data_IF_548520386707
#
_entry.id   IF_548520386707
#
_cell.length_a   1.000
_cell.length_b   1.000
_cell.length_c   1.000
_cell.angle_alpha   90.00
_cell.angle_beta   90.00
_cell.angle_gamma   90.00
#
_symmetry.space_group_name_H-M   'P 1'
#
loop_
_entity.id
_entity.type
_entity.pdbx_description
1 polymer ?
#
# COMPACT_ATOMS: atom_id res chain seq x y z
N UNK A 1 15.53 -15.73 -19.39
CA UNK A 1 16.34 -16.99 -19.23
C UNK A 1 15.81 -17.62 -17.21
N UNK A 2 16.08 -18.37 -17.67
CA UNK A 2 15.12 -19.37 -16.64
C UNK A 2 16.22 -19.36 -15.10
N UNK A 3 15.23 -18.88 -14.00
CA UNK A 3 15.75 -17.95 -12.93
C UNK A 3 16.60 -19.43 -12.30
N UNK A 4 17.52 -18.57 -11.45
CA UNK A 4 18.27 -19.40 -10.52
C UNK A 4 17.48 -20.36 -9.29
N UNK A 5 17.84 -21.87 -9.80
CA UNK A 5 17.06 -22.53 -8.12
C UNK A 5 17.50 -21.97 -7.08
N UNK A 6 16.19 -21.63 -5.51
CA UNK A 6 16.50 -20.85 -4.55
C UNK A 6 17.58 -21.04 -3.99
N UNK A 7 18.24 -22.30 -3.98
CA UNK A 7 19.47 -22.41 -2.81
C UNK A 7 21.09 -21.67 -4.06
N UNK A 8 20.93 -21.97 -5.29
CA UNK A 8 21.78 -21.33 -5.79
C UNK A 8 21.72 -20.08 -6.22
N UNK A 9 20.88 -19.27 -5.77
CA UNK A 9 20.62 -18.18 -5.68
C UNK A 9 21.25 -17.39 -4.00
N UNK A 10 20.88 -17.75 -2.82
CA UNK A 10 21.27 -17.52 -2.25
C UNK A 10 22.34 -18.03 -1.95
N UNK A 11 23.60 -19.02 -2.04
CA UNK A 11 25.01 -19.42 -1.86
C UNK A 11 25.81 -18.36 -2.74
N UNK A 12 25.21 -17.93 -3.87
CA UNK A 12 25.93 -16.82 -4.67
C UNK A 12 26.12 -15.34 -3.66
N UNK A 13 24.87 -15.12 -3.50
CA UNK A 13 25.01 -13.82 -2.44
C UNK A 13 25.76 -14.03 -1.30
N UNK A 14 25.61 -15.25 -1.04
CA UNK A 14 26.12 -15.35 1.01
C UNK A 14 27.48 -15.40 0.59
N UNK A 15 28.16 -15.92 -1.02
CA UNK A 15 29.50 -16.00 -1.22
C UNK A 15 29.62 -14.63 -1.30
N UNK A 16 29.15 -13.57 -1.98
CA UNK A 16 29.74 -12.07 -1.91
C UNK A 16 29.95 -11.44 -0.49
N UNK A 17 28.65 -12.18 0.44
CA UNK A 17 28.76 -11.19 1.87
C UNK A 17 30.13 -12.16 2.44
N UNK A 18 30.32 -13.08 2.15
CA UNK A 18 31.76 -13.89 3.13
C UNK A 18 32.82 -13.41 2.89
N UNK A 19 32.84 -12.48 1.51
CA UNK A 19 34.45 -12.27 1.28
C UNK A 19 33.79 -10.41 1.17
N UNK A 20 33.11 -9.93 1.69
CA UNK A 20 33.51 -8.44 1.87
C UNK A 20 34.14 -7.89 2.89
N UNK A 21 34.55 -8.58 4.00
CA UNK A 21 35.11 -8.20 4.81
C UNK A 21 36.41 -8.22 4.39
N UNK A 22 37.40 -9.38 3.55
CA UNK A 22 38.37 -9.11 3.35
C UNK A 22 38.85 -8.18 2.16
N UNK A 23 37.59 -7.82 1.51
CA UNK A 23 37.85 -6.28 0.08
C UNK A 23 37.66 -5.47 0.89
N UNK A 24 36.78 -5.07 2.19
CA UNK A 24 37.26 -3.87 3.39
C UNK A 24 38.22 -3.76 3.78
N UNK A 25 38.84 -4.81 4.25
CA UNK A 25 40.22 -4.41 5.10
C UNK A 25 41.37 -4.06 3.96
N UNK A 26 41.22 -4.63 2.19
CA UNK A 26 42.24 -4.11 1.46
C UNK A 26 42.47 -3.02 0.98
N UNK A 27 40.96 -2.33 0.80
CA UNK A 27 40.48 -1.10 0.42
C UNK A 27 40.04 -0.57 -0.81
N UNK A 28 39.27 0.56 -1.56
CA UNK A 28 38.43 0.75 -2.25
C UNK A 28 39.48 0.96 -3.74
N UNK A 29 40.55 1.08 -3.63
CA UNK A 29 41.01 1.73 -4.78
C UNK A 29 42.24 -0.03 -5.39
N UNK A 30 41.68 -1.27 -5.03
CA UNK A 30 42.35 -2.53 -4.85
C UNK A 30 41.54 -3.35 -5.99
N UNK A 31 42.17 -4.40 -6.64
CA UNK A 31 41.35 -4.88 -8.32
C UNK A 31 40.15 -5.95 -7.44
N UNK A 32 40.39 -6.26 -5.81
CA UNK A 32 39.99 -6.93 -5.31
C UNK A 32 38.29 -6.74 -4.88
N UNK A 33 38.65 -5.11 -4.46
CA UNK A 33 37.24 -4.70 -4.51
C UNK A 33 36.47 -4.09 -5.58
N UNK A 34 37.20 -3.71 -6.69
CA UNK A 34 36.58 -3.34 -8.36
C UNK A 34 36.00 -4.62 -8.48
N UNK A 35 36.54 -6.10 -8.61
CA UNK A 35 35.83 -7.25 -9.02
C UNK A 35 34.70 -7.42 -8.15
N UNK A 36 35.10 -7.17 -6.41
CA UNK A 36 33.88 -7.74 -5.28
C UNK A 36 32.61 -6.57 -6.13
N UNK A 37 32.75 -5.45 -6.23
CA UNK A 37 32.12 -4.69 -6.76
C UNK A 37 30.76 -4.79 -7.72
N UNK A 38 31.63 -5.30 -8.90
CA UNK A 38 31.20 -5.26 -9.85
C UNK A 38 30.57 -6.88 -10.24
N UNK A 39 30.89 -7.91 -9.31
CA UNK A 39 30.16 -9.15 -9.64
C UNK A 39 29.35 -9.09 -8.84
N UNK A 40 29.03 -8.29 -7.59
CA UNK A 40 27.88 -8.43 -6.63
C UNK A 40 26.83 -7.36 -7.32
N UNK A 41 27.06 -6.33 -8.46
CA UNK A 41 26.30 -5.97 -9.33
C UNK A 41 25.74 -6.62 -10.08
N UNK A 42 26.17 -7.47 -10.73
CA UNK A 42 26.17 -8.53 -12.04
C UNK A 42 25.20 -9.94 -11.59
N UNK A 43 25.40 -9.90 -9.97
CA UNK A 43 24.48 -10.83 -9.15
C UNK A 43 23.07 -10.16 -8.98
N UNK A 44 23.29 -9.41 -8.32
CA UNK A 44 21.92 -8.64 -8.08
C UNK A 44 21.38 -8.38 -9.81
N UNK A 45 21.73 -7.76 -10.41
CA UNK A 45 21.06 -7.69 -11.44
C UNK A 45 20.48 -8.77 -12.53
N UNK A 46 20.94 -9.81 -12.53
CA UNK A 46 20.81 -11.09 -12.86
C UNK A 46 19.48 -11.91 -12.13
N UNK A 47 19.57 -11.90 -10.88
CA UNK A 47 18.87 -12.26 -9.94
C UNK A 47 17.32 -11.49 -9.32
N UNK A 48 17.26 -10.01 -9.68
CA UNK A 48 16.23 -9.17 -9.67
C UNK A 48 15.77 -8.38 -10.58
N UNK A 49 16.36 -8.35 -11.50
CA UNK A 49 16.58 -7.31 -12.73
C UNK A 49 16.83 -6.39 -12.64
N UNK A 50 16.96 -5.46 -13.83
CA UNK A 50 17.22 -4.30 -14.03
C UNK A 50 16.71 -2.57 -12.68
N UNK A 51 15.43 -3.02 -12.74
CA UNK A 51 14.25 -2.04 -11.99
C UNK A 51 14.24 -2.39 -10.52
N UNK A 52 15.15 -3.73 -10.10
CA UNK A 52 15.14 -3.89 -8.67
C UNK A 52 15.63 -2.93 -8.14
N UNK A 53 15.32 -2.56 -6.59
CA UNK A 53 15.66 -1.83 -5.46
C UNK A 53 17.07 -2.38 -5.09
N UNK A 54 17.23 -3.18 -5.31
CA UNK A 54 18.53 -4.16 -4.56
C UNK A 54 19.70 -3.91 -5.69
N UNK A 55 19.37 -3.65 -7.15
CA UNK A 55 20.15 -3.60 -7.89
C UNK A 55 20.68 -2.10 -8.38
N UNK A 56 19.27 -1.32 -8.38
CA UNK A 56 19.70 0.52 -8.01
C UNK A 56 20.29 1.16 -7.01
N UNK A 57 19.43 0.42 -5.47
CA UNK A 57 20.44 0.64 -4.36
C UNK A 57 22.05 0.25 -4.16
N UNK A 58 22.09 -0.78 -5.00
CA UNK A 58 23.39 -1.13 -5.10
C UNK A 58 24.87 -0.35 -6.09
N UNK A 59 23.94 0.46 -7.13
CA UNK A 59 24.62 1.12 -7.86
C UNK A 59 24.62 2.42 -7.56
N UNK A 60 23.71 2.87 -6.63
CA UNK A 60 23.68 4.08 -6.17
C UNK A 60 24.78 4.66 -4.80
N UNK A 61 25.37 3.52 -4.45
CA UNK A 61 26.04 3.46 -3.36
C UNK A 61 27.05 3.63 -3.09
N UNK A 62 27.36 4.75 -2.30
CA UNK A 62 28.91 5.96 -2.66
C UNK A 62 29.58 5.21 -1.88
N UNK A 63 31.05 5.21 -2.22
CA UNK A 63 32.23 4.66 -1.52
C UNK A 63 32.84 5.66 -1.06
N UNK A 64 32.60 6.81 -1.64
CA UNK A 64 33.79 7.91 -1.72
C UNK A 64 33.14 9.29 -1.30
N UNK A 65 33.28 10.27 -0.23
CA UNK A 65 32.79 11.19 -0.21
C UNK A 65 31.93 12.00 -1.65
N UNK A 66 30.93 12.18 -0.91
CA UNK A 66 30.41 13.45 -2.05
C UNK A 66 30.55 14.66 -2.40
N UNK A 67 31.66 14.62 -1.12
CA UNK A 67 32.32 16.14 -2.03
C UNK A 67 33.57 16.45 -0.71
N UNK A 68 34.79 17.08 -1.29
CA UNK A 68 36.26 16.90 -0.53
C UNK A 68 36.91 17.58 -1.63
N UNK A 69 37.66 18.13 -0.91
CA UNK A 69 39.34 19.55 -0.73
C UNK A 69 40.49 18.44 -1.10
N UNK A 70 41.56 19.31 -1.53
CA UNK A 70 42.46 18.72 -1.58
C UNK A 70 43.15 18.66 -0.55
N UNK A 71 42.83 18.94 0.58
CA UNK A 71 43.42 18.96 2.27
C UNK A 71 42.39 17.83 2.79
N UNK A 72 41.49 17.38 2.13
CA UNK A 72 40.53 15.96 2.61
C UNK A 72 41.50 15.10 3.45
N UNK A 73 41.06 14.86 4.97
CA UNK A 73 41.91 13.74 5.61
C UNK A 73 41.21 12.56 5.15
N UNK A 74 42.21 11.88 4.75
CA UNK A 74 42.82 10.43 4.45
C UNK A 74 41.35 9.32 5.70
N UNK A 75 41.34 9.72 6.71
CA UNK A 75 40.07 9.39 7.17
C UNK A 75 38.74 9.09 6.66
N UNK A 76 38.26 10.28 5.97
CA UNK A 76 37.08 10.90 5.73
C UNK A 76 36.41 9.76 4.13
N UNK A 77 37.69 9.07 3.58
CA UNK A 77 37.35 8.65 2.89
C UNK A 77 37.10 7.17 2.92
N UNK A 78 38.46 6.66 3.84
CA UNK A 78 38.09 5.64 5.03
C UNK A 78 36.86 5.22 5.18
N UNK A 79 36.47 6.44 5.98
CA UNK A 79 35.46 6.37 6.69
C UNK A 79 33.76 6.08 5.81
N UNK A 80 33.89 6.72 4.50
CA UNK A 80 32.73 6.81 3.39
C UNK A 80 33.05 5.68 3.01
N UNK A 81 34.05 4.81 2.73
CA UNK A 81 34.22 3.18 2.20
C UNK A 81 34.07 2.75 3.24
N UNK A 82 34.19 2.76 4.16
CA UNK A 82 33.61 1.55 5.44
C UNK A 82 32.03 1.45 5.36
N UNK A 83 31.42 2.85 5.41
CA UNK A 83 30.30 2.89 4.84
C UNK A 83 29.51 2.22 3.84
N UNK A 84 30.09 2.72 2.89
CA UNK A 84 29.90 1.87 1.18
C UNK A 84 29.67 0.76 1.62
N UNK A 85 30.74 0.04 2.21
CA UNK A 85 31.02 -1.17 2.37
C UNK A 85 29.18 -1.97 3.55
N UNK A 86 29.16 -1.19 4.06
CA UNK A 86 28.11 -1.20 5.31
C UNK A 86 26.81 -1.27 4.83
N UNK A 87 26.57 -0.52 3.51
CA UNK A 87 25.33 -0.08 3.05
C UNK A 87 25.23 -1.43 1.75
N UNK A 88 26.54 -1.78 1.11
CA UNK A 88 26.61 -3.01 0.44
C UNK A 88 26.08 -4.07 0.85
N UNK A 89 26.75 -4.53 1.99
CA UNK A 89 26.60 -5.96 2.44
C UNK A 89 24.64 -5.89 3.17
N UNK A 90 24.13 -4.53 3.85
CA UNK A 90 22.80 -4.50 4.05
C UNK A 90 22.29 -4.84 3.09
N UNK A 91 22.27 -4.30 1.72
CA UNK A 91 21.51 -5.13 0.61
C UNK A 91 22.13 -6.37 -0.27
N UNK A 92 22.95 -6.98 0.68
CA UNK A 92 23.20 -8.45 -0.03
C UNK A 92 22.13 -9.25 1.23
N UNK A 93 22.61 -8.98 2.19
CA UNK A 93 21.50 -9.91 3.67
C UNK A 93 20.66 -9.18 3.05
N UNK A 94 19.65 -8.36 2.79
CA UNK A 94 18.25 -8.21 2.52
C UNK A 94 18.05 -8.91 1.27
N UNK A 95 18.83 -9.12 0.02
CA UNK A 95 18.23 -9.85 -1.49
C UNK A 95 18.21 -11.00 -0.52
N UNK A 96 19.29 -12.05 0.60
CA UNK A 96 19.33 -13.34 0.93
C UNK A 96 18.03 -13.38 1.89
N UNK A 97 17.48 -12.78 2.57
CA UNK A 97 16.29 -12.77 3.31
C UNK A 97 14.97 -12.77 2.53
N UNK A 98 15.16 -11.65 1.21
CA UNK A 98 14.12 -11.51 0.20
C UNK A 98 14.16 -12.98 -0.58
N UNK A 99 15.06 -13.80 -0.98
CA UNK A 99 15.58 -15.14 -1.65
C UNK A 99 14.81 -15.73 -0.49
N UNK A 100 15.03 -16.10 0.51
CA UNK A 100 14.53 -17.39 1.41
C UNK A 100 13.19 -17.10 1.88
N UNK A 101 12.80 -15.71 2.13
CA UNK A 101 11.64 -15.64 2.73
C UNK A 101 10.67 -15.38 1.24
N UNK A 102 10.81 -15.21 0.09
CA UNK A 102 9.73 -15.01 -0.95
C UNK A 102 10.38 -16.01 -1.97
N UNK A 103 11.46 -16.45 -2.57
CA UNK A 103 11.12 -17.04 -3.29
C UNK A 103 10.91 -18.52 -3.73
N UNK A 104 10.12 -19.25 -4.44
CA UNK A 104 9.97 -20.74 -3.86
C UNK A 104 10.93 -21.78 -4.09
N UNK A 105 10.64 -22.79 -3.37
CA UNK A 105 12.04 -24.28 -3.71
C UNK A 105 11.64 -24.61 -4.93
N UNK A 106 11.34 -23.60 -5.84
CA UNK A 106 10.91 -24.69 -7.13
C UNK A 106 12.39 -24.95 -7.89
N UNK A 107 12.41 -26.49 -7.89
CA UNK A 107 13.06 -27.24 -8.62
C UNK A 107 11.84 -27.46 -10.02
N UNK A 108 12.35 -27.54 -11.16
CA UNK A 108 11.69 -27.42 -12.58
C UNK A 108 10.96 -29.07 -12.53
N UNK A 109 10.07 -29.15 -11.46
CA UNK A 109 9.18 -30.41 -11.75
C UNK A 109 8.11 -30.69 -12.40
N UNK A 110 8.05 -31.47 -13.52
CA UNK A 110 7.11 -31.93 -14.92
C UNK A 110 5.92 -31.80 -14.29
N UNK A 111 4.84 -31.39 -15.26
CA UNK A 111 3.60 -31.29 -15.25
C UNK A 111 2.84 -32.82 -14.60
N UNK A 112 1.95 -32.73 -13.53
CA UNK A 112 0.79 -33.82 -13.52
C UNK A 112 0.04 -33.04 -13.47
N UNK A 113 -1.38 -32.90 -14.13
CA UNK A 113 -2.47 -32.31 -13.76
C UNK A 113 -3.57 -32.84 -12.85
N UNK A 114 -4.06 -32.39 -12.21
CA UNK A 114 -5.58 -32.67 -11.21
C UNK A 114 -5.36 -32.13 -9.90
N UNK A 115 -7.20 -31.73 -9.68
CA UNK A 115 -7.49 -31.19 -8.83
C UNK A 115 -7.61 -30.14 -8.05
N UNK A 116 -8.79 -28.91 -8.63
CA UNK A 116 -9.42 -28.04 -8.22
C UNK A 116 -9.40 -27.11 -6.67
N UNK A 117 -7.21 -26.60 -6.03
CA UNK A 117 -7.54 -25.70 -5.63
C UNK A 117 -8.34 -23.80 -6.15
N UNK A 118 -9.30 -23.95 -4.75
CA UNK A 118 -10.17 -22.87 -5.81
C UNK A 118 -8.91 -21.70 -6.09
N UNK A 119 -8.27 -21.40 -7.54
CA UNK A 119 -7.65 -20.55 -7.43
C UNK A 119 -8.30 -18.90 -7.48
N UNK A 120 -7.69 -18.05 -6.76
CA UNK A 120 -8.90 -16.43 -6.19
C UNK A 120 -9.04 -16.13 -7.78
N UNK A 121 -10.12 -15.72 -8.51
CA UNK A 121 -10.69 -15.49 -9.77
C UNK A 121 -10.64 -13.85 -9.42
N UNK A 122 -11.44 -13.38 -8.74
CA UNK A 122 -11.34 -12.05 -8.46
C UNK A 122 -10.74 -11.01 -7.52
N UNK A 123 -10.29 -10.26 -7.29
CA UNK A 123 -9.79 -9.38 -5.87
C UNK A 123 -10.39 -8.02 -5.75
N UNK A 124 -11.37 -7.43 -4.94
CA UNK A 124 -11.93 -5.84 -4.89
C UNK A 124 -10.56 -5.44 -4.34
N UNK A 125 -9.57 -4.23 -4.49
CA UNK A 125 -9.40 -2.92 -3.20
C UNK A 125 -9.95 -1.98 -3.48
N UNK A 126 -10.57 -1.88 -2.21
CA UNK A 126 -11.45 -0.79 -2.12
C UNK A 126 -11.30 0.08 -0.32
N UNK A 127 -12.01 1.30 -0.53
CA UNK A 127 -11.77 1.39 1.17
C UNK A 127 -13.11 0.98 1.87
N UNK A 128 -12.63 0.87 3.28
CA UNK A 128 -13.76 0.01 3.82
C UNK A 128 -15.31 1.41 3.73
N UNK A 129 -15.15 2.20 3.18
CA UNK A 129 -16.18 3.64 3.42
C UNK A 129 -16.63 3.22 1.81
N UNK A 130 -16.35 2.14 0.70
CA UNK A 130 -17.07 1.70 -0.50
C UNK A 130 -18.13 0.70 -0.40
N UNK A 131 -18.03 0.34 0.81
CA UNK A 131 -18.53 -1.17 0.58
C UNK A 131 -20.06 -1.20 0.49
N UNK A 132 -20.90 -0.37 0.77
CA UNK A 132 -22.32 -0.75 -0.33
C UNK A 132 -22.01 -0.54 -1.47
N UNK A 133 -21.32 0.12 -2.77
CA UNK A 133 -21.25 -0.12 -3.57
C UNK A 133 -20.55 -1.07 -4.37
N UNK A 134 -19.36 -1.66 -3.46
CA UNK A 134 -18.63 -3.02 -3.89
C UNK A 134 -19.20 -4.24 -3.47
N UNK A 135 -20.59 -4.20 -2.35
CA UNK A 135 -21.39 -5.33 -2.40
C UNK A 135 -22.25 -5.49 -3.25
N UNK A 136 -22.72 -4.31 -3.85
CA UNK A 136 -23.51 -4.45 -5.41
C UNK A 136 -22.40 -5.12 -6.52
N UNK A 137 -21.36 -4.74 -6.19
CA UNK A 137 -20.91 -4.90 -8.10
C UNK A 137 -20.25 -6.26 -7.53
N UNK A 138 -19.94 -6.69 -6.34
CA UNK A 138 -20.08 -8.69 -5.99
C UNK A 138 -20.77 -9.00 -6.72
N UNK A 139 -22.31 -8.62 -5.92
CA UNK A 139 -23.32 -9.25 -6.38
C UNK A 139 -23.83 -9.10 -7.89
N UNK A 140 -23.13 -7.86 -8.39
CA UNK A 140 -23.69 -7.71 -10.18
C UNK A 140 -22.60 -9.22 -10.89
N UNK A 141 -21.36 -9.25 -10.45
CA UNK A 141 -20.38 -10.08 -10.92
C UNK A 141 -20.77 -11.71 -10.26
N UNK A 142 -21.24 -11.79 -9.58
CA UNK A 142 -21.51 -13.44 -8.82
C UNK A 142 -22.92 -14.09 -9.96
N UNK A 143 -23.66 -12.56 -10.13
CA UNK A 143 -24.91 -13.03 -10.97
C UNK A 143 -24.70 -13.35 -12.46
N UNK A 144 -23.76 -12.45 -12.93
CA UNK A 144 -23.76 -12.05 -14.41
C UNK A 144 -22.30 -13.58 -14.70
N UNK A 145 -21.61 -13.79 -13.84
CA UNK A 145 -20.53 -14.65 -13.91
C UNK A 145 -20.49 -16.28 -13.41
N UNK A 146 -21.29 -16.42 -12.24
CA UNK A 146 -21.73 -17.33 -11.81
C UNK A 146 -20.77 -17.90 -10.81
N UNK A 147 -19.80 -16.79 -10.18
CA UNK A 147 -18.67 -16.90 -9.20
C UNK A 147 -19.41 -17.28 -8.03
N UNK A 148 -18.52 -18.39 -7.11
CA UNK A 148 -18.82 -18.48 -6.01
C UNK A 148 -17.81 -17.79 -5.23
N UNK A 149 -18.21 -17.86 -3.49
CA UNK A 149 -17.71 -16.67 -2.45
C UNK A 149 -16.27 -17.06 -2.46
N UNK A 150 -15.80 -18.22 -2.73
CA UNK A 150 -14.36 -18.73 -3.17
C UNK A 150 -13.61 -18.47 -4.13
N UNK A 151 -14.40 -17.75 -5.03
CA UNK A 151 -13.99 -17.00 -6.13
C UNK A 151 -13.52 -15.63 -6.30
N UNK A 152 -13.93 -15.11 -5.06
CA UNK A 152 -13.56 -13.30 -4.41
C UNK A 152 -12.97 -13.42 -3.64
N UNK A 153 -12.19 -12.28 -3.28
CA UNK A 153 -11.82 -11.70 -2.17
C UNK A 153 -12.09 -10.19 -2.33
N UNK A 154 -12.96 -10.14 -0.68
CA UNK A 154 -13.17 -8.74 -0.77
C UNK A 154 -12.94 -8.79 0.99
N UNK A 155 -12.15 -8.09 1.74
CA UNK A 155 -11.83 -8.23 2.98
C UNK A 155 -12.68 -7.28 3.92
N UNK A 156 -13.55 -6.74 3.37
CA UNK A 156 -14.16 -5.74 4.20
C UNK A 156 -15.85 -6.33 3.94
N UNK A 157 -16.37 -7.10 3.35
CA UNK A 157 -17.45 -8.29 3.38
C UNK A 157 -17.30 -9.27 4.13
N UNK A 158 -18.71 -9.50 5.23
CA UNK A 158 -18.18 -10.62 5.96
C UNK A 158 -18.42 -11.48 4.96
N UNK A 159 -18.03 -12.94 5.68
CA UNK A 159 -18.09 -14.00 4.21
C UNK A 159 -16.71 -14.35 3.91
N UNK A 160 -15.87 -13.63 3.42
CA UNK A 160 -15.09 -13.41 2.64
C UNK A 160 -13.36 -13.11 3.84
N UNK A 161 -13.26 -13.38 4.94
CA UNK A 161 -12.41 -13.07 6.20
C UNK A 161 -11.24 -14.00 6.13
N UNK A 162 -9.84 -13.72 5.85
CA UNK A 162 -8.91 -14.89 6.02
C UNK A 162 -9.28 -16.02 7.04
N UNK A 163 -8.86 -16.77 6.68
CA UNK A 163 -8.44 -17.72 7.70
C UNK A 163 -7.33 -17.10 9.12
N UNK A 164 -8.64 -17.84 10.45
CA UNK A 164 -7.79 -17.78 11.60
C UNK A 164 -6.08 -17.56 11.95
N UNK A 165 -5.08 -16.73 12.03
CA UNK A 165 -4.14 -16.78 12.56
C UNK A 165 -2.88 -16.48 11.01
N UNK A 166 -3.62 -16.33 10.01
CA UNK A 166 -2.31 -15.92 8.84
C UNK A 166 -1.97 -14.35 8.98
N UNK A 167 -0.79 -14.19 8.34
CA UNK A 167 -0.60 -12.97 8.39
C UNK A 167 -1.36 -12.14 7.18
N UNK A 168 -2.40 -11.28 7.60
CA UNK A 168 -3.62 -10.24 7.21
C UNK A 168 -2.54 -9.49 5.56
N UNK A 169 -1.27 -9.47 5.90
CA UNK A 169 -0.55 -8.63 4.82
C UNK A 169 0.34 -9.62 3.74
N UNK A 170 0.61 -10.82 4.44
CA UNK A 170 1.41 -12.08 3.60
C UNK A 170 0.00 -12.33 2.51
N UNK A 171 -1.06 -12.81 3.04
CA UNK A 171 -2.34 -12.94 2.18
C UNK A 171 -2.44 -12.17 1.47
N UNK A 172 -3.14 -10.79 1.85
CA UNK A 172 -3.77 -9.60 0.92
C UNK A 172 -2.44 -9.83 -0.55
N UNK A 173 -1.27 -9.82 -0.18
CA UNK A 173 0.13 -9.66 -0.96
C UNK A 173 -0.20 -11.06 -1.95
N UNK A 174 -0.15 -12.11 -2.05
CA UNK A 174 -0.56 -13.01 -2.54
C UNK A 174 -1.77 -12.68 -3.21
N UNK A 175 -2.50 -12.59 -2.74
CA UNK A 175 -4.00 -12.30 -3.61
C UNK A 175 -4.18 -11.68 -4.78
N UNK A 176 -3.51 -10.42 -4.15
CA UNK A 176 -3.35 -9.37 -5.22
C UNK A 176 -2.76 -9.69 -6.38
N UNK A 177 -1.61 -10.48 -6.31
CA UNK A 177 -0.91 -11.22 -7.60
C UNK A 177 -1.51 -12.33 -7.82
N UNK A 178 -2.57 -13.54 -7.40
CA UNK A 178 -2.52 -14.91 -7.53
C UNK A 178 -3.95 -14.43 -8.25
N UNK A 179 -4.88 -13.63 -8.01
CA UNK A 179 -5.91 -13.23 -8.02
C UNK A 179 -6.08 -12.86 -10.02
N UNK A 180 -6.96 -13.59 -11.25
CA UNK A 180 -6.73 -13.36 -12.05
C UNK A 180 -7.29 -11.79 -12.83
N UNK A 181 -7.92 -11.17 -11.92
CA UNK A 181 -8.50 -9.90 -12.26
C UNK A 181 -8.51 -8.90 -10.80
N UNK A 182 -8.04 -7.89 -11.03
CA UNK A 182 -8.22 -7.01 -9.69
C UNK A 182 -9.21 -5.93 -10.38
N UNK A 183 -10.17 -5.53 -8.99
CA UNK A 183 -11.02 -4.79 -9.62
C UNK A 183 -10.92 -3.42 -8.80
N UNK A 184 -10.23 -2.54 -8.66
CA UNK A 184 -10.20 -1.18 -7.67
C UNK A 184 -11.48 -0.08 -7.50
N UNK A 185 -12.15 -0.08 -6.88
CA UNK A 185 -13.26 1.27 -6.39
C UNK A 185 -12.38 2.38 -6.59
N UNK A 186 -12.22 3.20 -6.84
CA UNK A 186 -11.81 4.32 -6.98
C UNK A 186 -12.67 5.40 -6.24
N UNK A 187 -12.70 5.39 -5.26
CA UNK A 187 -13.01 6.87 -4.63
C UNK A 187 -12.22 8.15 -4.12
N UNK A 188 -12.74 9.37 -3.23
CA UNK A 188 -11.56 9.91 -2.52
C UNK A 188 -10.85 9.15 -1.25
N UNK A 189 -12.14 8.24 -0.92
CA UNK A 189 -11.60 7.81 0.69
C UNK A 189 -10.29 6.55 -0.45
N UNK A 190 -10.52 5.84 -1.36
CA UNK A 190 -9.29 4.83 -1.60
C UNK A 190 -8.21 4.70 -1.78
N UNK A 191 -8.30 6.59 -2.82
CA UNK A 191 -7.24 7.25 -2.99
C UNK A 191 -5.88 7.89 -1.40
N UNK A 192 -6.96 7.79 -0.90
CA UNK A 192 -6.32 8.10 0.88
C UNK A 192 -6.30 7.28 1.37
N UNK A 193 -6.45 5.99 1.10
CA UNK A 193 -6.07 4.40 1.92
C UNK A 193 -4.86 4.33 0.82
N UNK A 194 -4.00 4.24 2.04
CA UNK A 194 -2.71 3.60 2.08
C UNK A 194 -2.77 2.06 0.99
N UNK A 195 -3.25 1.47 2.10
CA UNK A 195 -3.00 -0.38 2.27
C UNK A 195 -3.76 0.11 0.16
N UNK A 196 -5.05 0.63 -0.25
CA UNK A 196 -5.51 0.18 -1.20
C UNK A 196 -4.55 1.04 -2.56
N UNK A 197 -3.96 2.01 -2.30
CA UNK A 197 -2.85 2.32 -3.21
C UNK A 197 -1.57 1.34 -3.59
N UNK A 198 -1.28 0.75 -2.62
CA UNK A 198 -0.37 -0.30 -2.43
C UNK A 198 -0.90 -1.63 -3.13
N UNK A 199 -1.94 -1.88 -3.12
CA UNK A 199 -2.43 -3.20 -3.45
C UNK A 199 -2.74 -2.95 -5.27
N UNK A 200 -3.22 -1.87 -5.96
CA UNK A 200 -3.58 -1.16 -6.91
C UNK A 200 -2.35 -0.70 -7.55
N UNK A 201 -0.98 -0.59 -6.53
CA UNK A 201 0.33 -0.22 -7.24
C UNK A 201 1.27 -1.20 -7.51
N UNK A 202 1.14 -2.23 -6.53
CA UNK A 202 1.74 -3.52 -6.57
C UNK A 202 1.10 -4.27 -7.66
N UNK A 203 -0.19 -4.60 -8.29
CA UNK A 203 -0.93 -4.45 -9.17
C UNK A 203 -0.42 -4.36 -10.67
N UNK A 204 -0.49 -2.91 -11.02
CA UNK A 204 -0.29 -2.56 -11.94
C UNK A 204 1.58 -2.40 -12.42
N UNK A 205 2.14 -2.81 -11.14
CA UNK A 205 3.63 -2.67 -11.40
C UNK A 205 4.07 -4.50 -11.45
N UNK A 206 3.10 -5.51 -11.46
CA UNK A 206 3.06 -6.33 -12.33
C UNK A 206 3.01 -6.46 -13.12
N UNK A 207 2.00 -5.62 -13.75
CA UNK A 207 1.69 -5.95 -14.77
C UNK A 207 0.68 -6.63 -15.42
N UNK A 208 -0.41 -6.81 -14.19
CA UNK A 208 -1.17 -7.65 -14.28
C UNK A 208 -2.78 -7.52 -14.37
N UNK A 209 -3.83 -7.92 -14.77
CA UNK A 209 -5.24 -7.35 -14.93
C UNK A 209 -5.38 -6.50 -14.02
N UNK A 210 -5.80 -4.88 -13.89
CA UNK A 210 -6.22 -4.03 -12.94
C UNK A 210 -7.43 -3.30 -13.78
N UNK A 211 -8.62 -3.16 -13.67
CA UNK A 211 -9.59 -2.68 -13.97
C UNK A 211 -10.53 -1.40 -12.68
N UNK A 212 -9.81 -0.19 -13.28
CA UNK A 212 -10.89 1.03 -12.00
C UNK A 212 -12.00 1.06 -12.18
N UNK A 213 -12.97 1.28 -11.37
CA UNK A 213 -14.49 1.24 -11.48
C UNK A 213 -13.99 2.69 -10.19
N UNK A 214 -15.05 3.64 -10.90
CA UNK A 214 -15.68 4.83 -10.35
C UNK A 214 -16.38 4.81 -9.72
N UNK A 215 -16.27 5.56 -8.45
CA UNK A 215 -17.05 5.62 -7.09
C UNK A 215 -18.24 6.83 -7.96
N UNK A 216 -19.24 6.76 -7.57
CA UNK A 216 -20.45 7.87 -8.21
C UNK A 216 -20.15 8.86 -8.35
N UNK A 217 -19.22 9.74 -7.28
CA UNK A 217 -19.07 11.01 -6.63
C UNK A 217 -17.96 11.29 -7.43
N UNK A 218 -16.86 10.27 -7.95
CA UNK A 218 -15.58 10.56 -8.56
C UNK A 218 -14.94 10.72 -9.80
N UNK A 219 -14.74 11.81 -10.20
CA UNK A 219 -14.90 12.04 -11.46
C UNK A 219 -13.40 11.29 -12.24
N UNK A 220 -13.34 10.75 -13.45
CA UNK A 220 -12.26 10.54 -14.02
C UNK A 220 -11.06 11.27 -14.24
N UNK A 221 -11.28 12.52 -14.82
CA UNK A 221 -10.67 13.67 -14.70
C UNK A 221 -9.56 13.89 -13.22
N UNK A 222 -9.87 13.34 -12.34
CA UNK A 222 -9.19 13.12 -10.74
C UNK A 222 -8.32 12.31 -10.63
N UNK A 223 -8.15 11.30 -12.16
CA UNK A 223 -7.40 9.81 -11.48
C UNK A 223 -5.47 10.81 -11.98
N UNK A 224 -4.91 10.77 -11.27
CA UNK A 224 -3.64 10.92 -11.24
C UNK A 224 -2.83 9.56 -11.56
N UNK A 225 -1.43 9.84 -12.56
CA UNK A 225 -0.02 9.17 -12.03
C UNK A 225 -1.16 7.78 -13.05
N UNK A 226 -0.39 6.14 -12.44
CA UNK A 226 -0.13 5.48 -13.22
C UNK A 226 -1.95 4.73 -13.51
N UNK A 227 -2.51 5.37 -12.69
CA UNK A 227 -4.22 5.04 -12.73
C UNK A 227 -5.06 5.96 -14.12
N UNK A 228 -4.58 7.13 -14.05
CA UNK A 228 -5.05 7.67 -15.34
C UNK A 228 -4.06 7.00 -16.83
N UNK A 229 -3.89 6.25 -16.91
CA UNK A 229 -3.38 5.60 -18.44
C UNK A 229 -4.11 4.68 -18.40
N UNK A 230 -5.03 4.33 -17.22
CA UNK A 230 -5.92 2.71 -17.45
C UNK A 230 -7.24 3.52 -17.87
N UNK A 231 -7.95 2.77 -18.65
CA UNK A 231 -9.70 3.39 -19.09
C UNK A 231 -10.52 2.71 -17.64
N UNK A 232 -10.75 4.04 -16.83
CA UNK A 232 -11.23 3.56 -15.88
C UNK A 232 -13.10 3.60 -15.97
N UNK A 233 -13.71 2.72 -15.38
CA UNK A 233 -15.31 2.16 -16.01
C UNK A 233 -16.01 3.22 -14.45
N UNK A 234 -17.38 4.00 -14.81
CA UNK A 234 -18.20 4.71 -13.57
C UNK A 234 -18.92 3.55 -13.62
N UNK A 235 -19.34 3.23 -11.88
CA UNK A 235 -20.57 2.50 -11.81
C UNK A 235 -21.76 3.17 -11.66
N UNK A 236 -21.46 5.00 -12.17
CA UNK A 236 -22.98 5.64 -12.42
C UNK A 236 -23.58 5.08 -14.23
N UNK A 237 -22.76 5.05 -14.36
CA UNK A 237 -22.61 4.53 -16.42
C UNK A 237 -23.37 2.58 -16.27
N UNK A 238 -24.55 2.59 -17.02
CA UNK A 238 -25.11 1.41 -17.22
C UNK A 238 -23.92 0.68 -18.53
N UNK A 239 -23.49 1.51 -19.76
CA UNK A 239 -22.70 0.95 -20.73
C UNK A 239 -21.70 0.27 -19.80
N UNK A 240 -21.18 0.98 -18.69
CA UNK A 240 -20.01 0.73 -18.67
C UNK A 240 -19.88 -0.66 -17.47
N UNK A 241 -20.96 -0.92 -16.63
CA UNK A 241 -20.99 -1.56 -15.86
C UNK A 241 -21.10 -3.35 -16.65
N UNK A 242 -22.34 -2.90 -17.48
CA UNK A 242 -22.09 -4.04 -18.63
C UNK A 242 -20.72 -4.71 -19.30
N UNK A 243 -19.86 -3.50 -19.85
CA UNK A 243 -18.45 -3.72 -19.96
C UNK A 243 -18.05 -4.15 -18.78
N UNK A 244 -17.65 -3.83 -17.45
CA UNK A 244 -16.92 -4.08 -16.71
C UNK A 244 -17.18 -6.06 -16.72
N UNK A 245 -18.65 -6.15 -17.05
CA UNK A 245 -19.05 -7.61 -16.64
C UNK A 245 -18.58 -8.64 -17.89
N UNK A 246 -18.25 -8.10 -18.98
CA UNK A 246 -17.68 -8.50 -20.46
C UNK A 246 -16.04 -8.34 -20.48
N UNK A 247 -15.53 -7.41 -19.34
CA UNK A 247 -13.34 -7.03 -19.18
C UNK A 247 -13.64 -8.28 -18.26
N UNK A 248 -14.23 -8.74 -17.03
CA UNK A 248 -13.90 -9.75 -16.19
C UNK A 248 -14.65 -10.93 -16.71
N UNK A 249 -15.24 -11.28 -17.30
CA UNK A 249 -15.88 -12.40 -18.38
C UNK A 249 -14.40 -13.05 -19.14
N UNK A 250 -13.98 -12.07 -20.09
CA UNK A 250 -12.67 -11.99 -20.67
C UNK A 250 -11.66 -12.61 -19.95
N UNK A 251 -11.37 -11.63 -19.33
CA UNK A 251 -10.44 -11.99 -17.97
C UNK A 251 -10.09 -13.78 -17.41
N UNK A 252 -11.55 -13.88 -16.95
CA UNK A 252 -11.38 -15.27 -16.67
C UNK A 252 -11.79 -16.57 -17.47
N UNK A 253 -11.99 -16.07 -18.86
CA UNK A 253 -12.24 -17.25 -19.58
C UNK A 253 -13.23 -18.10 -19.85
N UNK A 254 -14.57 -17.16 -19.00
CA UNK A 254 -16.00 -17.58 -19.00
C UNK A 254 -16.86 -16.95 -19.40
N UNK A 255 -18.00 -17.47 -20.55
CA UNK A 255 -19.63 -16.68 -20.71
C UNK A 255 -20.01 -16.10 -19.61
N UNK A 256 -20.19 -14.80 -19.96
CA UNK A 256 -21.52 -14.25 -18.82
C UNK A 256 -22.82 -14.98 -19.23
N UNK A 257 -23.84 -14.53 -18.69
CA UNK A 257 -24.91 -15.23 -18.86
C UNK A 257 -25.99 -14.14 -19.50
N UNK A 258 -26.85 -14.56 -20.02
CA UNK A 258 -28.07 -13.29 -20.39
C UNK A 258 -27.95 -12.10 -19.62
N UNK A 259 -27.76 -11.06 -20.19
CA UNK A 259 -28.12 -9.62 -19.57
C UNK A 259 -29.53 -9.57 -18.52
N UNK A 260 -30.58 -10.23 -18.30
CA UNK A 260 -31.91 -10.67 -17.99
C UNK A 260 -31.65 -11.25 -16.81
N UNK A 261 -30.33 -12.18 -16.27
CA UNK A 261 -30.39 -12.43 -15.49
C UNK A 261 -29.37 -11.86 -13.79
N UNK A 262 -28.78 -10.63 -14.66
CA UNK A 262 -28.43 -9.54 -14.01
C UNK A 262 -28.45 -8.04 -13.85
N UNK A 263 -29.62 -7.88 -14.94
CA UNK A 263 -30.05 -6.96 -15.07
C UNK A 263 -30.58 -5.56 -13.80
N UNK A 264 -30.94 -6.57 -12.58
CA UNK A 264 -31.71 -6.32 -11.73
C UNK A 264 -30.34 -5.61 -10.91
N UNK A 265 -29.54 -6.28 -10.72
CA UNK A 265 -28.13 -6.10 -9.85
C UNK A 265 -27.45 -4.93 -10.66
N UNK A 266 -27.16 -4.96 -11.64
CA UNK A 266 -27.03 -3.45 -12.67
C UNK A 266 -27.83 -2.12 -11.95
N UNK A 267 -29.06 -2.13 -11.61
CA UNK A 267 -30.13 -1.22 -11.42
C UNK A 267 -29.91 -0.89 -9.92
N UNK A 268 -29.38 -1.98 -8.81
CA UNK A 268 -29.13 -2.15 -7.41
C UNK A 268 -27.81 -1.03 -7.44
N UNK A 269 -26.78 -1.26 -8.42
CA UNK A 269 -25.54 -0.66 -8.49
C UNK A 269 -25.89 1.13 -8.89
N UNK A 270 -26.75 1.14 -9.85
CA UNK A 270 -27.18 2.64 -10.32
C UNK A 270 -27.64 3.31 -9.33
N UNK A 271 -28.66 3.16 -8.47
CA UNK A 271 -29.41 3.41 -7.69
C UNK A 271 -28.73 4.01 -5.95
N UNK A 272 -27.27 3.08 -5.84
CA UNK A 272 -26.37 3.85 -4.71
C UNK A 272 -26.24 5.38 -4.91
N UNK A 273 -26.64 5.76 -6.23
CA UNK A 273 -26.40 7.46 -6.30
C UNK A 273 -27.57 7.76 -5.17
N UNK A 274 -26.82 9.29 -4.47
CA UNK A 274 -27.77 10.00 -3.39
C UNK A 274 -27.50 8.98 -2.07
N UNK A 275 -26.22 8.53 -1.65
CA UNK A 275 -25.82 8.32 -0.30
C UNK A 275 -24.90 9.80 -0.36
N UNK A 276 -25.22 10.83 0.35
CA UNK A 276 -24.29 11.89 1.23
C UNK A 276 -23.88 10.61 1.86
N UNK A 277 -22.79 11.16 2.36
CA UNK A 277 -21.59 10.61 3.07
C UNK A 277 -22.11 9.51 4.17
N UNK A 278 -22.63 8.01 4.37
CA UNK A 278 -23.70 7.21 5.28
C UNK A 278 -22.73 7.12 6.06
N UNK A 279 -22.83 8.05 6.95
CA UNK A 279 -23.07 7.79 9.01
C UNK A 279 -22.79 6.73 9.30
N UNK A 280 -21.63 6.18 9.25
CA UNK A 280 -21.52 4.78 10.03
C UNK A 280 -22.61 4.59 10.88
N UNK A 281 -23.11 3.08 10.34
CA UNK A 281 -24.03 2.57 10.96
C UNK A 281 -23.37 2.18 12.23
N UNK A 282 -23.04 2.63 13.59
CA UNK A 282 -22.78 2.76 14.44
C UNK A 282 -23.88 1.32 15.09
N UNK A 283 -23.35 -0.11 15.61
CA UNK A 283 -23.95 -1.21 16.33
C UNK A 283 -23.61 0.61 18.00
N UNK A 284 -24.83 0.35 18.27
CA UNK A 284 -25.51 1.16 19.71
C UNK A 284 -24.53 1.62 20.59
N UNK A 285 -24.05 2.66 20.20
CA UNK A 285 -23.81 4.16 21.45
C UNK A 285 -24.10 5.32 20.98
N UNK A 286 -25.19 5.88 21.41
CA UNK A 286 -25.33 7.45 20.07
C UNK A 286 -24.34 8.76 20.42
N UNK A 287 -24.37 9.57 20.05
CA UNK A 287 -24.67 10.89 19.98
C UNK A 287 -24.12 11.49 18.36
N UNK A 288 -24.86 12.41 18.05
CA UNK A 288 -24.49 12.92 17.22
C UNK A 288 -23.05 13.23 16.50
N UNK A 289 -22.50 13.70 15.15
CA UNK A 289 -21.38 14.10 14.63
C UNK A 289 -20.79 15.83 15.35
N UNK A 290 -20.91 15.72 16.77
CA UNK A 290 -20.22 16.44 17.49
C UNK A 290 -19.02 15.73 17.79
N UNK A 291 -17.56 16.54 18.11
CA UNK A 291 -16.93 16.13 18.58
C UNK A 291 -17.54 15.40 20.16
N UNK A 292 -16.87 13.95 20.48
CA UNK A 292 -17.21 13.51 21.58
C UNK A 292 -16.62 14.07 22.83
N UNK A 293 -16.82 13.68 23.53
CA UNK A 293 -15.78 13.71 24.78
C UNK A 293 -13.88 13.46 24.86
N UNK A 294 -13.88 12.80 23.82
CA UNK A 294 -12.23 12.73 23.51
C UNK A 294 -11.99 13.31 22.70
N UNK A 295 -12.58 14.06 21.60
CA UNK A 295 -12.25 14.89 20.60
C UNK A 295 -12.02 16.18 21.16
N UNK A 296 -13.23 16.50 22.14
CA UNK A 296 -13.21 17.65 22.78
C UNK A 296 -11.82 17.70 23.75
N UNK A 297 -11.42 17.07 24.58
CA UNK A 297 -10.18 16.82 25.53
C UNK A 297 -9.10 16.65 24.63
N UNK A 298 -8.64 16.11 23.17
CA UNK A 298 -7.92 16.12 22.38
C UNK A 298 -7.56 17.48 21.60
N UNK A 299 -8.81 17.98 21.57
CA UNK A 299 -8.63 19.45 20.57
C UNK A 299 -8.00 20.49 22.42
N UNK A 300 -8.50 20.74 22.98
CA UNK A 300 -8.32 20.89 24.30
C UNK A 300 -6.70 20.80 24.84
N UNK A 301 -6.26 20.25 24.97
CA UNK A 301 -4.71 19.31 24.71
C UNK A 301 -4.30 20.06 23.81
N UNK A 302 -4.14 20.09 22.56
CA UNK A 302 -3.46 20.64 21.50
C UNK A 302 -3.41 22.03 22.08
N UNK A 303 -4.57 22.79 22.57
CA UNK A 303 -4.64 24.16 22.62
C UNK A 303 -3.65 24.42 24.26
N UNK A 304 -3.24 23.02 25.61
CA UNK A 304 -2.52 23.76 26.46
C UNK A 304 -1.65 23.05 26.26
N UNK A 305 -1.04 22.13 25.62
CA UNK A 305 0.46 21.82 24.91
C UNK A 305 1.05 22.74 23.97
N UNK A 306 0.63 23.42 23.51
CA UNK A 306 0.62 24.33 22.21
C UNK A 306 0.90 25.83 22.76
N UNK A 307 0.26 26.45 23.91
CA UNK A 307 0.53 27.62 23.56
C UNK A 307 0.57 28.75 22.79
N UNK A 308 0.06 28.80 21.83
CA UNK A 308 0.21 29.21 20.41
C UNK A 308 0.79 28.76 19.39
N UNK A 309 1.64 27.93 19.39
CA UNK A 309 2.73 27.04 19.28
C UNK A 309 1.86 25.78 18.45
N UNK A 310 3.36 24.81 17.52
CA UNK A 310 2.84 23.59 17.03
C UNK A 310 2.72 22.82 18.51
N UNK A 311 2.50 21.69 18.43
CA UNK A 311 2.30 20.25 19.32
C UNK A 311 2.82 19.11 18.31
N UNK A 312 3.75 18.44 19.17
CA UNK A 312 4.09 17.14 18.05
C UNK A 312 3.18 16.04 18.56
N UNK A 313 2.90 15.21 17.49
CA UNK A 313 2.00 14.19 17.37
C UNK A 313 2.48 13.04 19.03
N UNK A 314 3.73 12.94 18.56
CA UNK A 314 4.58 12.07 19.82
C UNK A 314 3.70 12.85 21.56
N UNK A 315 3.86 14.16 21.40
CA UNK A 315 3.22 14.70 22.71
C UNK A 315 1.88 13.99 22.89
N UNK A 316 1.13 14.30 22.22
CA UNK A 316 -0.37 13.37 21.83
C UNK A 316 -0.52 12.45 21.72
N UNK A 317 0.35 11.43 21.49
CA UNK A 317 0.55 10.05 21.70
C UNK A 317 0.73 9.66 23.41
N UNK A 318 1.49 9.98 23.75
CA UNK A 318 2.04 10.09 25.20
C UNK A 318 0.95 10.41 26.23
N UNK A 319 0.01 11.52 25.89
CA UNK A 319 -1.08 12.10 26.77
C UNK A 319 -2.51 11.25 26.49
N UNK A 320 -2.50 10.98 25.65
CA UNK A 320 -3.93 9.62 25.11
C UNK A 320 -3.34 8.52 24.74
N UNK A 321 -2.56 8.03 25.31
CA UNK A 321 -1.71 6.38 25.46
C UNK A 321 -3.17 5.37 25.38
N UNK A 322 -4.12 5.40 26.01
CA UNK A 322 -5.12 4.75 26.47
C UNK A 322 -6.39 4.77 24.93
N UNK A 323 -5.83 5.62 24.35
CA UNK A 323 -6.74 5.83 23.23
C UNK A 323 -6.28 4.59 22.09
N UNK A 324 -4.61 4.83 22.14
CA UNK A 324 -3.61 3.78 20.82
C UNK A 324 -4.27 4.79 19.90
N UNK A 325 -2.85 4.66 18.94
CA UNK A 325 -2.60 5.16 17.77
C UNK A 325 -3.58 5.62 16.71
N UNK A 326 -4.36 4.25 16.26
CA UNK A 326 -5.26 4.21 15.51
C UNK A 326 -6.64 5.37 15.64
N UNK A 327 -7.03 4.94 17.19
CA UNK A 327 -7.92 6.49 17.86
C UNK A 327 -7.16 7.47 18.17
N UNK A 328 -6.43 7.88 17.92
CA UNK A 328 -5.97 9.12 17.90
C UNK A 328 -5.91 9.99 16.68
N UNK A 329 -5.53 9.21 15.81
CA UNK A 329 -5.24 9.29 14.42
C UNK A 329 -6.64 9.90 13.85
N UNK A 330 -7.58 9.01 14.45
CA UNK A 330 -9.03 9.48 13.70
C UNK A 330 -9.40 10.44 14.13
N UNK A 331 -9.41 10.80 16.25
CA UNK A 331 -9.70 12.08 16.18
C UNK A 331 -9.01 13.67 15.78
N UNK A 332 -7.76 13.58 15.22
CA UNK A 332 -6.62 14.65 14.87
C UNK A 332 -7.36 14.61 13.20
N UNK A 333 -8.00 12.98 12.77
CA UNK A 333 -8.63 13.63 11.19
C UNK A 333 -9.95 14.38 11.25
N UNK A 334 -10.28 14.02 12.26
CA UNK A 334 -11.88 14.48 12.70
C UNK A 334 -11.72 16.45 12.45
N UNK A 335 -10.29 16.45 13.60
CA UNK A 335 -10.22 17.81 13.95
C UNK A 335 -9.77 18.85 13.10
N UNK A 336 -9.10 18.08 12.14
CA UNK A 336 -8.23 18.62 10.20
C UNK A 336 -9.27 18.68 9.52
N UNK A 337 -10.17 17.75 9.38
CA UNK A 337 -11.34 17.78 8.64
C UNK A 337 -12.09 18.98 8.71
N UNK A 338 -12.81 18.95 10.01
CA UNK A 338 -13.46 20.16 10.58
C UNK A 338 -12.59 21.91 10.61
N UNK A 339 -12.10 21.63 10.69
CA UNK A 339 -10.53 23.37 10.31
C UNK A 339 -10.06 23.41 11.49
N UNK A 340 -10.62 22.59 12.66
CA UNK A 340 -10.52 23.36 14.18
C UNK A 340 -8.36 23.21 14.47
N UNK A 341 -7.96 22.13 13.66
CA UNK A 341 -6.42 22.21 13.76
C UNK A 341 -5.86 22.40 12.17
N UNK A 342 -4.54 22.30 12.04
CA UNK A 342 -3.94 22.48 11.07
C UNK A 342 -2.70 21.21 11.57
N UNK A 343 -2.05 20.40 10.69
CA UNK A 343 -0.95 19.81 10.71
C UNK A 343 -0.09 20.17 9.41
N UNK A 344 1.06 20.29 10.36
CA UNK A 344 2.48 21.05 9.57
C UNK A 344 3.14 20.21 8.99
N UNK A 345 3.38 20.28 7.54
CA UNK A 345 3.97 18.97 7.19
C UNK A 345 5.97 19.84 6.59
N UNK A 346 6.35 18.16 6.92
CA UNK A 346 7.70 18.99 6.21
C UNK A 346 8.30 19.08 5.35
N UNK A 347 8.50 19.99 4.39
CA UNK A 347 8.56 19.95 2.50
C UNK A 347 9.50 19.57 2.36
N UNK A 348 10.43 18.73 3.22
CA UNK A 348 11.29 17.36 2.72
C UNK A 348 11.19 16.36 3.93
N UNK A 349 9.89 15.27 3.19
CA UNK A 349 10.10 14.10 2.89
C UNK A 349 9.19 13.74 4.58
N UNK A 350 7.26 13.79 4.62
CA UNK A 350 6.60 12.61 5.04
C UNK A 350 5.47 13.08 4.60
N UNK A 351 4.67 12.10 4.06
CA UNK A 351 3.03 12.35 4.16
C UNK A 351 2.17 11.75 5.36
N UNK A 352 2.93 12.67 6.39
CA UNK A 352 2.69 12.67 7.82
C UNK A 352 2.66 14.09 8.40
N UNK A 353 1.77 14.92 9.36
CA UNK A 353 2.26 15.99 10.15
C UNK A 353 2.83 15.78 11.36
N UNK A 354 4.11 16.43 11.60
CA UNK A 354 4.93 16.05 12.56
C UNK A 354 4.28 17.04 13.89
N UNK A 355 3.14 17.73 13.47
CA UNK A 355 3.10 18.97 14.26
C UNK A 355 1.50 19.44 14.06
N UNK A 356 0.73 19.59 15.15
CA UNK A 356 -0.70 20.36 15.02
C UNK A 356 -0.77 21.70 15.39
N UNK A 357 -1.27 22.53 14.96
CA UNK A 357 -1.62 24.26 15.06
C UNK A 357 -2.80 24.44 15.19
N UNK A 358 -3.42 24.71 16.59
CA UNK A 358 -5.17 25.32 16.47
C UNK A 358 -5.26 26.26 15.97
N UNK A 359 -6.36 26.13 14.96
CA UNK A 359 -7.01 26.82 14.27
C UNK A 359 -8.11 27.65 15.16
N UNK A 360 -8.42 28.96 14.36
CA UNK A 360 -9.60 30.31 15.31
C UNK A 360 -10.46 29.19 15.39
N UNK A 361 -11.24 28.57 14.60
CA UNK A 361 -12.70 27.50 14.82
C UNK A 361 -12.13 26.83 15.58
N UNK A 362 -11.28 26.05 15.94
CA UNK A 362 -10.86 25.16 17.38
C UNK A 362 -10.77 26.16 18.58
N UNK A 363 -10.39 27.36 18.49
CA UNK A 363 -10.80 28.28 19.99
C UNK A 363 -11.87 28.49 20.38
N UNK A 364 -12.93 28.97 19.04
CA UNK A 364 -13.68 29.86 19.05
C UNK A 364 -15.14 27.85 19.61
N UNK A 365 -14.40 26.86 18.94
CA UNK A 365 -15.78 25.69 19.51
C UNK A 365 -15.13 25.60 21.28
N UNK A 366 -13.65 25.78 21.93
CA UNK A 366 -13.64 25.63 23.08
C UNK A 366 -14.24 26.25 23.90
N UNK A 367 -13.74 27.50 23.39
CA UNK A 367 -14.77 28.76 24.16
C UNK A 367 -16.76 27.91 24.33
N UNK A 368 -17.24 28.26 23.28
CA UNK A 368 -18.64 27.89 23.23
C UNK A 368 -18.78 26.56 23.43
N UNK A 369 -18.51 25.76 23.97
CA UNK A 369 -18.04 24.53 24.94
C UNK A 369 -17.57 24.83 26.60
N UNK A 370 -17.25 25.76 27.02
CA UNK A 370 -16.89 26.27 27.93
C UNK A 370 -15.41 25.76 28.81
N UNK A 371 -14.71 25.02 27.85
CA UNK A 371 -13.76 24.55 28.22
C UNK A 371 -11.99 25.09 28.43
N UNK A 372 -12.24 26.34 28.14
CA UNK A 372 -11.19 27.30 28.29
C UNK A 372 -11.68 28.29 28.85
#
# INVERSE_FOLDING_TARGET
MPRLPKHKAVALIEQLISSADSVRSEGESTPAFKRWHRDGGAALRNLFGDDSHQFKDWQDTSYSPIMFWDNTPDHVFRDSFQRGCDSALAILKSAVTEIETFWDDAEPTLSIPSGDASMLKVFFSHSSRDLPIVACLVDLLKSALRLKDSDIRCTSLDGYRLPGGTSVSDQLRREVHDAEVLIAVVSADSLRSTYTVFEMGARWGANKKLIPVLDPTFAAANLEGPLSELNALSCASRPQLQQLVEDVAAALGVSADAPSAYDSKIESVLQLKHSAPIAATTGQRGGDGTLDADGDQILLAISQLGGGQEVLLRALESKFSHLGHTRLSYYIDILETRHYIDGNYNFLHSKQPRAYTLKAKGRAHLVDKGLV
#
